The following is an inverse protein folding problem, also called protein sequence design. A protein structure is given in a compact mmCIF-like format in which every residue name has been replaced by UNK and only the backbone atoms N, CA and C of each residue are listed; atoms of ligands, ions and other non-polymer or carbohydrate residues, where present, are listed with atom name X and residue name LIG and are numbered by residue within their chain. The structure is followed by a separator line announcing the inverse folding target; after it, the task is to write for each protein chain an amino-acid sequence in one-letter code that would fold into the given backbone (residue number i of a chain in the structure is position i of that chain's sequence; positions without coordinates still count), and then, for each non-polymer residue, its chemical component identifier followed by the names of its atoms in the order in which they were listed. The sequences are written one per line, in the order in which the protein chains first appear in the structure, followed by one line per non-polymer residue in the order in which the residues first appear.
data_IF_502051072379
#
_entry.id   IF_502051072379
#
_cell.length_a   1.000
_cell.length_b   1.000
_cell.length_c   1.000
_cell.angle_alpha   90.00
_cell.angle_beta   90.00
_cell.angle_gamma   90.00
#
_symmetry.space_group_name_H-M   'P 1'
#
loop_
_entity.id
_entity.type
_entity.pdbx_description
1 polymer ?
#
# COMPACT_ATOMS: atom_id res chain seq x y z
N UNK A 1 3.68 2.42 -23.37
CA UNK A 1 5.09 1.85 -22.39
C UNK A 1 5.23 0.71 -23.62
N UNK A 2 6.51 0.55 -23.29
CA UNK A 2 7.39 -0.26 -25.19
C UNK A 2 6.47 -1.53 -24.65
N UNK A 3 6.55 -2.37 -25.13
CA UNK A 3 5.68 -3.89 -25.55
C UNK A 3 6.72 -4.49 -24.27
N UNK A 4 8.16 -4.16 -24.36
CA UNK A 4 9.15 -5.29 -23.38
C UNK A 4 8.20 -5.34 -21.98
N UNK A 5 7.97 -4.18 -21.19
CA UNK A 5 7.61 -3.82 -19.93
C UNK A 5 6.09 -4.60 -20.00
N UNK A 6 5.69 -4.65 -20.87
CA UNK A 6 4.21 -5.64 -20.79
C UNK A 6 4.36 -7.20 -20.57
N UNK A 7 5.76 -7.81 -21.00
CA UNK A 7 5.89 -8.77 -21.40
C UNK A 7 5.13 -9.93 -20.12
N UNK A 8 4.91 -9.43 -18.88
CA UNK A 8 4.39 -10.30 -17.60
C UNK A 8 3.21 -9.76 -17.61
N UNK A 9 2.66 -9.40 -18.78
CA UNK A 9 0.78 -8.84 -18.92
C UNK A 9 0.30 -9.77 -19.75
N UNK A 10 -0.39 -11.05 -19.47
CA UNK A 10 -1.36 -11.96 -19.74
C UNK A 10 -2.41 -10.68 -20.83
N UNK A 11 -2.14 -12.21 -22.38
CA UNK A 11 -2.70 -11.46 -23.53
C UNK A 11 -4.17 -10.63 -23.51
N UNK A 12 -4.87 -11.24 -22.38
CA UNK A 12 -6.03 -10.66 -22.08
C UNK A 12 -6.26 -9.22 -21.07
N UNK A 13 -5.51 -9.12 -20.43
CA UNK A 13 -5.07 -7.90 -19.79
C UNK A 13 -4.57 -7.07 -20.86
N UNK A 14 -3.56 -6.77 -21.57
CA UNK A 14 -3.42 -6.60 -22.67
C UNK A 14 -4.45 -5.77 -23.14
N UNK A 15 -5.14 -7.00 -23.80
CA UNK A 15 -5.96 -6.16 -24.82
C UNK A 15 -7.61 -5.54 -24.24
N UNK A 16 -7.49 -5.71 -22.38
CA UNK A 16 -8.40 -5.01 -22.18
C UNK A 16 -8.48 -3.57 -21.70
N UNK A 17 -7.09 -3.51 -21.55
CA UNK A 17 -6.61 -2.14 -20.73
C UNK A 17 -5.40 -1.49 -21.33
N UNK A 18 -4.90 -1.81 -22.62
CA UNK A 18 -3.90 -1.52 -23.22
C UNK A 18 -4.57 -1.18 -24.89
N UNK A 19 -4.19 0.08 -25.66
CA UNK A 19 -4.09 0.25 -27.07
C UNK A 19 -2.83 0.28 -27.45
N UNK A 20 -2.71 -0.88 -28.68
CA UNK A 20 -1.17 -0.71 -29.52
C UNK A 20 -0.69 0.38 -29.98
N UNK A 21 -0.26 1.01 -29.90
CA UNK A 21 0.23 2.44 -30.62
C UNK A 21 1.51 2.04 -31.05
N UNK A 22 1.80 1.63 -32.43
CA UNK A 22 3.04 1.15 -33.52
C UNK A 22 4.01 0.11 -32.20
N UNK A 23 4.85 0.29 -32.09
CA UNK A 23 5.79 -0.07 -31.15
C UNK A 23 5.78 0.05 -29.23
N UNK A 24 4.90 0.39 -29.48
CA UNK A 24 3.90 1.29 -28.08
C UNK A 24 2.79 0.51 -27.62
N UNK A 25 2.37 0.55 -26.33
CA UNK A 25 0.95 0.66 -26.06
C UNK A 25 0.70 1.78 -25.03
N UNK A 26 -0.19 2.29 -25.30
CA UNK A 26 -1.36 3.32 -24.23
C UNK A 26 -2.26 2.65 -23.49
N UNK A 27 -2.27 2.68 -21.92
CA UNK A 27 -3.65 2.45 -21.15
C UNK A 27 -4.53 3.43 -21.53
N UNK A 28 -5.28 2.41 -21.45
CA UNK A 28 -6.84 2.94 -22.12
C UNK A 28 -7.44 3.81 -20.82
N UNK A 29 -8.64 4.76 -21.52
CA UNK A 29 -8.99 5.45 -20.40
C UNK A 29 -9.98 4.87 -19.21
N UNK A 30 -10.38 3.91 -19.18
CA UNK A 30 -11.34 3.00 -18.59
C UNK A 30 -10.31 2.86 -16.98
N UNK A 31 -8.68 2.23 -17.26
CA UNK A 31 -8.03 2.16 -16.40
C UNK A 31 -7.51 3.73 -15.76
N UNK A 32 -7.43 4.33 -17.14
CA UNK A 32 -6.84 5.53 -16.68
C UNK A 32 -7.94 6.61 -15.76
N UNK A 33 -8.83 6.77 -15.89
CA UNK A 33 -9.47 6.98 -14.99
C UNK A 33 -9.65 6.66 -13.56
N UNK A 34 -9.59 5.24 -13.42
CA UNK A 34 -9.35 4.59 -11.85
C UNK A 34 -8.13 5.15 -11.34
N UNK A 35 -6.50 5.81 -11.87
CA UNK A 35 -5.53 6.33 -11.35
C UNK A 35 -5.82 7.71 -11.01
N UNK A 36 -5.16 8.17 -9.95
CA UNK A 36 -4.50 9.55 -9.47
C UNK A 36 -3.30 9.79 -9.22
N UNK A 37 -2.81 10.38 -10.24
CA UNK A 37 -1.16 10.71 -9.46
C UNK A 37 -1.04 12.26 -8.84
N UNK A 38 -0.19 12.04 -7.08
CA UNK A 38 -0.08 13.32 -6.50
C UNK A 38 1.63 13.23 -6.56
N UNK A 39 1.58 14.80 -6.02
CA UNK A 39 3.32 14.58 -5.24
C UNK A 39 3.18 14.62 -3.79
N UNK A 40 4.21 13.61 -3.18
CA UNK A 40 3.83 13.92 -1.92
C UNK A 40 5.54 13.63 -1.20
N UNK A 41 5.47 14.21 -0.23
CA UNK A 41 6.59 14.20 0.55
C UNK A 41 6.34 13.79 2.00
N UNK A 42 7.17 12.80 1.36
CA UNK A 42 7.10 11.26 2.70
C UNK A 42 7.53 11.97 4.16
N UNK A 43 7.92 13.10 4.10
CA UNK A 43 8.77 13.59 5.44
C UNK A 43 8.09 14.67 5.96
N UNK A 44 7.12 15.53 5.19
CA UNK A 44 6.55 16.71 5.13
C UNK A 44 4.41 16.02 5.42
N UNK A 45 4.01 16.84 5.94
CA UNK A 45 2.76 16.91 6.22
C UNK A 45 2.06 15.69 4.82
N UNK A 46 0.99 15.07 5.43
CA UNK A 46 0.28 13.97 4.37
C UNK A 46 -0.91 15.07 4.19
N UNK A 47 -1.07 15.68 3.10
CA UNK A 47 -2.47 15.96 2.62
C UNK A 47 -4.02 14.85 2.64
N UNK A 48 -3.07 13.50 2.50
CA UNK A 48 -3.87 11.85 2.12
C UNK A 48 -5.35 12.51 3.17
N UNK A 49 -6.66 12.56 2.99
CA UNK A 49 -7.87 12.11 3.49
C UNK A 49 -8.37 10.47 2.74
N UNK A 50 -9.01 10.15 4.22
CA UNK A 50 -9.05 8.85 3.56
C UNK A 50 -8.61 7.48 4.21
N UNK A 51 -8.80 6.39 4.10
CA UNK A 51 -8.39 5.36 3.88
C UNK A 51 -8.16 4.12 3.06
N UNK A 52 -7.09 3.44 2.68
CA UNK A 52 -6.50 2.35 1.85
C UNK A 52 -6.94 0.94 2.38
N UNK A 53 -7.28 0.03 1.68
CA UNK A 53 -7.38 -1.22 1.66
C UNK A 53 -5.72 -1.71 1.30
N UNK A 54 -4.68 -0.74 0.59
CA UNK A 54 -3.70 -1.68 0.26
C UNK A 54 -2.86 -0.71 0.10
N UNK A 55 -1.75 -0.73 0.71
CA UNK A 55 -0.20 0.23 0.22
C UNK A 55 0.96 -0.17 0.01
N UNK A 56 1.04 0.30 -0.98
CA UNK A 56 2.74 -0.27 -1.65
C UNK A 56 3.65 0.62 -1.36
N UNK A 57 4.62 0.29 -0.23
CA UNK A 57 5.96 1.29 -0.50
C UNK A 57 7.07 0.14 -0.08
N UNK A 58 7.46 0.38 -1.72
CA UNK A 58 8.69 -0.71 -1.71
C UNK A 58 10.01 0.02 -2.45
N UNK A 59 10.89 -0.52 -1.61
CA UNK A 59 12.05 0.18 -2.10
C UNK A 59 12.48 1.89 -2.33
N UNK A 60 11.82 2.43 -1.22
CA UNK A 60 11.57 3.91 -0.92
C UNK A 60 12.32 3.98 0.41
N UNK A 61 11.85 3.45 1.31
CA UNK A 61 12.32 3.76 3.13
C UNK A 61 13.87 3.13 2.97
N UNK A 62 13.94 2.65 1.86
CA UNK A 62 15.77 2.40 2.66
C UNK A 62 16.74 3.43 2.50
N UNK A 63 16.07 4.55 1.42
CA UNK A 63 16.99 5.66 1.56
C UNK A 63 17.14 6.58 2.81
N UNK A 64 16.02 6.07 3.98
CA UNK A 64 15.50 7.14 4.92
C UNK A 64 16.59 6.62 5.86
N UNK A 65 16.69 7.51 7.09
CA UNK A 65 17.67 6.75 8.42
C UNK A 65 16.48 6.05 9.40
N UNK A 66 16.89 5.61 10.12
CA UNK A 66 15.69 4.15 11.15
C UNK A 66 14.93 5.45 11.41
N UNK A 67 15.16 6.31 12.55
CA UNK A 67 14.45 7.36 12.92
C UNK A 67 12.98 8.01 12.21
N UNK A 68 13.75 7.83 10.64
CA UNK A 68 12.50 8.40 9.59
C UNK A 68 11.71 7.58 9.17
N UNK A 69 12.32 6.12 8.98
CA UNK A 69 11.25 5.07 9.03
C UNK A 69 10.91 4.86 9.95
N UNK A 70 11.08 4.52 11.15
CA UNK A 70 10.41 4.28 12.42
C UNK A 70 9.13 5.64 12.18
N UNK A 71 9.31 6.62 11.78
CA UNK A 71 8.01 7.65 11.94
C UNK A 71 7.19 7.49 10.78
N UNK A 72 7.16 6.90 9.65
CA UNK A 72 6.71 6.46 8.96
C UNK A 72 5.24 5.43 9.01
N UNK A 73 6.32 4.15 9.50
CA UNK A 73 4.99 3.07 9.63
C UNK A 73 3.63 3.38 10.43
N UNK A 74 3.80 4.06 11.17
CA UNK A 74 2.62 4.69 12.20
C UNK A 74 1.58 5.20 11.70
N UNK A 75 2.17 6.29 10.45
CA UNK A 75 1.55 7.24 8.81
C UNK A 75 0.75 6.17 8.73
N UNK A 76 1.28 4.75 7.31
CA UNK A 76 0.61 3.92 7.07
C UNK A 76 -0.74 3.11 7.64
N UNK A 77 -0.46 3.24 9.16
CA UNK A 77 -0.85 2.27 9.97
C UNK A 77 -2.61 3.01 9.60
N UNK A 78 -2.06 4.32 10.12
CA UNK A 78 -3.48 5.30 10.02
C UNK A 78 -4.10 5.40 8.51
N UNK A 79 -3.55 4.93 7.65
CA UNK A 79 -4.06 5.51 6.07
C UNK A 79 -4.60 3.84 5.96
N UNK A 80 -4.61 2.93 6.48
CA UNK A 80 -4.95 1.59 6.38
C UNK A 80 -5.89 1.37 6.36
N UNK A 81 -7.34 0.60 5.98
CA UNK A 81 -8.39 0.00 6.77
C UNK A 81 -8.08 -0.73 7.42
N UNK A 82 -8.99 -0.72 9.17
CA UNK A 82 -8.91 -2.14 9.38
C UNK A 82 -8.72 -3.64 8.45
N UNK A 83 -8.12 -4.47 8.79
CA UNK A 83 -7.63 -5.51 7.92
C UNK A 83 -6.83 -5.18 6.53
N UNK A 84 -6.27 -4.09 6.07
CA UNK A 84 -6.10 -3.50 5.40
C UNK A 84 -4.01 -3.86 4.99
N UNK A 85 -3.60 -3.69 4.09
CA UNK A 85 -2.17 -4.24 4.01
C UNK A 85 -1.15 -3.25 3.46
N UNK A 86 -0.22 -3.45 4.42
CA UNK A 86 1.53 -2.79 3.73
C UNK A 86 2.11 -3.41 3.26
N UNK A 87 2.31 -3.74 1.81
CA UNK A 87 3.41 -4.12 1.27
C UNK A 87 4.52 -3.22 1.03
N UNK A 88 6.28 -3.69 1.49
CA UNK A 88 7.31 -3.05 1.65
C UNK A 88 8.45 -4.04 0.59
N UNK A 89 9.23 -3.35 0.79
CA UNK A 89 10.44 -4.30 -0.48
C UNK A 89 11.22 -5.08 0.88
N UNK A 90 11.55 -5.77 0.19
CA UNK A 90 12.71 -7.29 0.86
C UNK A 90 13.55 -6.66 1.88
N UNK A 91 14.36 -5.68 1.74
CA UNK A 91 15.37 -4.81 2.57
C UNK A 91 14.53 -3.81 3.57
N UNK A 92 13.43 -3.90 3.39
CA UNK A 92 12.66 -3.24 3.87
C UNK A 92 12.06 -3.66 5.72
N UNK A 93 12.27 -3.18 6.64
CA UNK A 93 11.90 -3.84 8.20
C UNK A 93 11.06 -2.55 8.68
N UNK A 94 9.99 -3.05 9.22
CA UNK A 94 9.50 -2.58 10.16
C UNK A 94 10.16 -2.70 11.93
N UNK A 95 10.50 -1.59 12.46
CA UNK A 95 10.96 -1.61 13.98
C UNK A 95 10.74 -2.54 14.61
N UNK A 96 10.70 -3.00 16.06
CA UNK A 96 9.91 -3.85 16.73
C UNK A 96 8.74 -3.23 17.36
N UNK A 97 8.97 -1.97 17.49
CA UNK A 97 7.79 -1.36 18.35
C UNK A 97 6.33 -1.23 16.98
N UNK A 98 7.04 -0.56 15.99
CA UNK A 98 5.77 -0.12 14.58
C UNK A 98 5.13 -1.65 14.48
N UNK A 99 6.16 -2.79 14.30
CA UNK A 99 5.44 -4.22 14.32
C UNK A 99 4.85 -4.76 15.07
N UNK A 100 4.27 -4.31 16.33
CA UNK A 100 3.58 -4.59 17.14
C UNK A 100 1.94 -3.92 16.61
N UNK A 101 1.98 -2.90 15.92
CA UNK A 101 0.42 -2.68 15.48
C UNK A 101 0.38 -3.23 14.18
N UNK A 102 0.70 -3.89 13.59
CA UNK A 102 0.65 -4.81 12.60
C UNK A 102 0.74 -6.28 12.81
N UNK A 103 0.21 -7.07 12.21
CA UNK A 103 -0.03 -8.58 11.86
C UNK A 103 0.67 -9.04 10.65
N UNK A 104 1.87 -9.54 11.21
CA UNK A 104 2.48 -10.39 9.62
C UNK A 104 1.66 -11.22 8.68
N UNK A 105 1.24 -10.95 7.71
CA UNK A 105 0.92 -11.34 6.58
C UNK A 105 1.48 -11.94 5.38
N UNK A 106 2.94 -12.21 5.63
CA UNK A 106 4.11 -12.61 4.54
C UNK A 106 5.35 -12.06 4.73
N UNK A 107 5.95 -12.32 4.21
CA UNK A 107 7.82 -11.95 4.50
C UNK A 107 7.99 -10.20 4.25
N UNK A 108 6.82 -9.72 3.36
CA UNK A 108 6.75 -8.43 2.76
C UNK A 108 5.54 -7.82 3.08
N UNK A 109 4.22 -8.65 4.08
CA UNK A 109 3.04 -7.91 3.98
C UNK A 109 2.87 -7.75 5.68
N UNK A 110 2.25 -6.89 6.02
CA UNK A 110 1.86 -6.04 6.91
C UNK A 110 0.41 -5.64 7.03
N UNK A 111 -0.39 -6.58 7.86
CA UNK A 111 -1.89 -6.19 8.30
C UNK A 111 -1.86 -5.26 9.57
N UNK A 112 -3.01 -4.58 9.09
CA UNK A 112 -3.53 -3.75 10.11
C UNK A 112 -4.75 -4.50 10.96
N UNK A 113 -4.48 -4.73 12.05
CA UNK A 113 -5.52 -5.97 12.94
C UNK A 113 -6.83 -4.86 12.76
N UNK A 114 -7.78 -5.74 12.45
CA UNK A 114 -8.93 -5.12 12.63
C UNK A 114 -9.43 -4.23 14.37
N UNK A 115 -10.19 -3.50 14.20
CA UNK A 115 -9.76 -2.47 15.90
C UNK A 115 -11.16 -3.29 16.31
N UNK A 116 -10.39 -3.51 17.48
CA UNK A 116 -11.18 -4.60 18.58
C UNK A 116 -12.47 -3.93 18.54
N UNK A 117 -13.39 -5.02 18.25
CA UNK A 117 -15.29 -4.53 18.64
C UNK A 117 -14.79 -4.07 19.91
N UNK A 118 -15.57 -2.68 20.44
CA UNK A 118 -15.59 -2.62 21.63
C UNK A 118 -16.68 -3.39 22.36
N UNK A 119 -15.82 -4.42 23.32
CA UNK A 119 -16.49 -5.43 24.18
C UNK A 119 -17.64 -4.63 24.99
N UNK A 120 -18.62 -4.79 24.72
CA UNK A 120 -19.48 -4.74 24.99
C UNK A 120 -19.46 -5.23 26.56
N UNK A 121 -19.64 -4.31 27.36
CA UNK A 121 -20.09 -4.33 28.52
C UNK A 121 -20.43 -5.80 29.29
N UNK A 122 -19.76 -6.58 29.82
CA UNK A 122 -19.91 -7.85 29.83
C UNK A 122 -21.08 -7.60 30.98
N UNK A 123 -22.11 -7.94 30.15
CA UNK A 123 -23.68 -7.88 31.15
C UNK A 123 -23.40 -9.27 31.88
N UNK A 124 -22.91 -8.97 33.43
CA UNK A 124 -22.27 -9.84 34.24
C UNK A 124 -23.85 -10.28 34.60
N UNK A 125 -23.78 -11.42 34.12
CA UNK A 125 -24.85 -12.51 34.83
C UNK A 125 -24.33 -12.77 36.27
N UNK A 126 -25.44 -11.45 36.93
CA UNK A 126 -25.55 -12.60 38.36
C UNK A 126 -25.88 -13.19 38.80
#
# INVERSE_FOLDING_TARGET
YAERLLRDVGDVLRRRFFTSEGDDFTVRDSLRGLVTFRRLNLIGAWPIKGRFDAIFCRNVVIYFDAATQAALWPRFHRLLEPGGVLFVGHSERLDPESAQEFVSAGVTAWRRAADAEPRLPNKGTS
#
